data_IF_965510123135
#
_entry.id   IF_965510123135
#
_cell.length_a   1.000
_cell.length_b   1.000
_cell.length_c   1.000
_cell.angle_alpha   90.00
_cell.angle_beta   90.00
_cell.angle_gamma   90.00
#
_symmetry.space_group_name_H-M   'P 1'
#
loop_
_entity.id
_entity.type
_entity.pdbx_description
1 polymer ?
#
# COMPACT_ATOMS: atom_id res chain seq x y z
N UNK A 1 -10.73 10.00 23.85
CA UNK A 1 -11.78 10.56 25.28
C UNK A 1 -13.17 10.64 24.35
N UNK A 2 -13.29 10.53 23.08
CA UNK A 2 -14.90 10.41 22.34
C UNK A 2 -15.14 8.89 22.49
N UNK A 3 -14.37 8.20 21.94
CA UNK A 3 -14.11 6.71 22.18
C UNK A 3 -14.73 6.21 23.63
N UNK A 4 -14.16 6.57 24.47
CA UNK A 4 -14.75 6.01 25.94
C UNK A 4 -15.87 6.74 25.97
N UNK A 5 -16.57 7.72 25.97
CA UNK A 5 -17.78 8.14 26.06
C UNK A 5 -18.74 7.57 25.74
N UNK A 6 -18.47 7.00 24.75
CA UNK A 6 -19.11 5.94 24.04
C UNK A 6 -20.00 4.33 24.93
N UNK A 7 -19.15 4.45 25.81
CA UNK A 7 -18.73 3.19 26.74
C UNK A 7 -19.65 3.46 28.13
N UNK A 8 -19.61 4.59 28.31
CA UNK A 8 -20.29 5.28 29.83
C UNK A 8 -21.26 5.69 29.40
N UNK A 9 -21.89 6.13 28.08
CA UNK A 9 -23.19 6.77 28.14
C UNK A 9 -24.31 6.00 27.42
N UNK A 10 -23.63 5.21 26.79
CA UNK A 10 -24.59 4.41 25.37
C UNK A 10 -25.39 3.27 26.27
N UNK A 11 -26.21 2.87 25.59
CA UNK A 11 -27.44 1.94 26.57
C UNK A 11 -27.16 0.79 24.97
N UNK A 12 -27.74 -0.46 25.34
CA UNK A 12 -27.90 -1.78 24.29
C UNK A 12 -26.74 -1.47 23.19
N UNK A 13 -27.49 -1.67 21.93
CA UNK A 13 -26.46 -1.63 20.76
C UNK A 13 -25.29 -0.60 20.28
N UNK A 14 -25.73 0.68 21.46
CA UNK A 14 -24.59 1.65 20.79
C UNK A 14 -23.27 1.57 21.87
N UNK A 15 -23.53 0.88 22.96
CA UNK A 15 -22.39 0.05 23.96
C UNK A 15 -22.38 -1.04 23.38
N UNK A 16 -22.79 -1.81 23.09
CA UNK A 16 -22.01 -2.95 22.45
C UNK A 16 -21.47 -2.71 20.87
N UNK A 17 -21.45 -1.33 20.20
CA UNK A 17 -20.57 -1.19 19.27
C UNK A 17 -19.22 -0.14 18.93
N UNK A 18 -19.47 0.45 20.41
CA UNK A 18 -18.71 0.99 20.55
C UNK A 18 -17.73 0.00 21.61
N UNK A 19 -17.96 -0.79 22.54
CA UNK A 19 -17.72 -1.90 22.62
C UNK A 19 -16.48 -2.74 21.77
N UNK A 20 -17.19 -3.04 20.37
CA UNK A 20 -16.53 -4.16 19.41
C UNK A 20 -15.47 -2.55 18.75
N UNK A 21 -16.00 -1.13 18.82
CA UNK A 21 -14.95 -0.82 18.53
C UNK A 21 -13.60 -0.83 19.21
N UNK A 22 -13.56 -0.26 19.98
CA UNK A 22 -12.31 -0.65 21.43
C UNK A 22 -11.86 -1.92 21.34
N UNK A 23 -12.40 -2.84 20.82
CA UNK A 23 -11.59 -4.52 20.72
C UNK A 23 -10.99 -4.32 19.40
N UNK A 24 -11.91 -3.66 18.41
CA UNK A 24 -10.84 -3.35 17.27
C UNK A 24 -9.74 -2.65 17.41
N UNK A 25 -9.71 -1.53 18.06
CA UNK A 25 -8.75 -0.66 17.73
C UNK A 25 -7.41 -1.48 19.06
N UNK A 26 -8.04 -1.97 20.12
CA UNK A 26 -7.20 -2.82 21.21
C UNK A 26 -6.12 -3.75 20.20
N UNK A 27 -7.05 -4.44 18.90
CA UNK A 27 -6.28 -5.47 18.32
C UNK A 27 -5.24 -4.75 17.34
N UNK A 28 -5.92 -3.86 16.73
CA UNK A 28 -4.61 -3.04 16.18
C UNK A 28 -3.64 -2.58 16.28
N UNK A 29 -3.77 -1.89 17.43
CA UNK A 29 -2.67 -1.32 18.54
C UNK A 29 -1.77 -2.57 18.97
N UNK A 30 -2.02 -3.57 19.53
CA UNK A 30 -1.57 -5.07 19.89
C UNK A 30 -0.65 -5.57 18.31
N UNK A 31 -1.23 -5.79 17.29
CA UNK A 31 -0.53 -6.00 15.92
C UNK A 31 0.54 -4.90 15.85
N UNK A 32 0.52 -3.76 15.55
CA UNK A 32 1.18 -2.24 15.43
C UNK A 32 2.38 -2.57 15.97
N UNK A 33 2.09 -2.80 17.77
CA UNK A 33 3.32 -2.90 18.86
C UNK A 33 4.15 -4.33 18.52
N UNK A 34 3.15 -5.63 17.97
CA UNK A 34 4.15 -6.73 18.01
C UNK A 34 4.92 -6.54 16.19
N UNK A 35 4.60 -5.79 15.18
CA UNK A 35 5.07 -5.48 14.34
C UNK A 35 6.01 -4.50 14.28
N UNK A 36 6.43 -3.81 15.46
CA UNK A 36 7.17 -2.87 15.68
C UNK A 36 8.66 -3.74 16.52
N UNK A 37 8.02 -4.20 17.34
CA UNK A 37 8.61 -5.42 18.08
C UNK A 37 9.38 -6.81 17.23
N UNK A 38 9.26 -6.67 16.34
CA UNK A 38 9.09 -7.76 15.75
C UNK A 38 9.25 -9.22 16.23
N UNK A 39 7.86 -9.09 17.35
CA UNK A 39 7.31 -10.19 17.53
C UNK A 39 6.72 -11.06 17.32
N UNK A 40 6.82 -12.66 16.56
CA UNK A 40 5.91 -13.11 16.30
C UNK A 40 5.69 -13.26 14.05
N UNK A 41 5.24 -13.46 13.63
CA UNK A 41 4.87 -13.44 12.50
C UNK A 41 5.18 -12.24 11.54
N UNK A 42 6.09 -12.04 10.45
CA UNK A 42 6.05 -10.91 9.92
C UNK A 42 5.02 -10.05 9.54
N UNK A 43 4.03 -9.44 10.14
CA UNK A 43 3.23 -8.55 10.34
C UNK A 43 3.32 -7.35 9.17
N UNK A 44 2.24 -6.27 8.57
CA UNK A 44 2.08 -5.58 7.69
C UNK A 44 3.31 -4.25 8.95
N UNK A 45 3.34 -3.26 8.16
CA UNK A 45 4.09 -2.05 8.87
C UNK A 45 3.39 -1.78 10.03
N UNK A 46 3.60 -0.88 10.60
CA UNK A 46 2.52 -0.42 11.84
C UNK A 46 1.50 1.07 11.35
N UNK A 47 1.81 1.52 10.19
CA UNK A 47 0.95 2.38 9.62
C UNK A 47 -0.51 1.92 8.93
N UNK A 48 -0.03 0.43 8.24
CA UNK A 48 -1.19 -0.12 7.69
C UNK A 48 -1.87 -1.10 8.89
N UNK A 49 -1.49 -1.40 9.78
CA UNK A 49 -2.29 -2.18 11.33
C UNK A 49 -2.66 -0.58 11.95
N UNK A 50 -2.24 -0.02 11.88
CA UNK A 50 -3.26 1.37 12.78
C UNK A 50 -3.98 1.67 12.01
N UNK A 51 -4.50 1.28 10.77
CA UNK A 51 -5.63 1.42 9.85
C UNK A 51 -7.00 0.85 10.95
N UNK A 52 -6.50 -0.51 11.64
CA UNK A 52 -7.68 -1.08 12.30
C UNK A 52 -7.91 0.04 14.16
N UNK A 53 -6.99 0.41 14.32
CA UNK A 53 -7.87 1.78 15.44
C UNK A 53 -8.61 2.64 15.27
N UNK A 54 -8.06 3.36 13.67
CA UNK A 54 -8.77 3.92 13.30
C UNK A 54 -10.32 3.75 13.27
N UNK A 55 -10.53 3.07 12.58
CA UNK A 55 -11.27 2.70 11.98
C UNK A 55 -12.70 1.86 13.25
N UNK A 56 -11.93 1.05 14.41
CA UNK A 56 -12.47 0.77 15.68
C UNK A 56 -12.75 2.42 16.13
N UNK A 57 -12.15 3.38 16.53
CA UNK A 57 -12.18 4.44 17.05
C UNK A 57 -13.53 5.40 16.34
N UNK A 58 -13.90 5.10 15.02
CA UNK A 58 -14.18 5.44 14.22
C UNK A 58 -15.94 5.08 14.46
N UNK A 59 -16.14 4.16 15.19
CA UNK A 59 -16.64 3.55 15.14
C UNK A 59 -17.82 3.51 16.56
N UNK A 60 -16.65 3.59 17.51
CA UNK A 60 -16.94 4.28 18.84
C UNK A 60 -17.29 5.56 19.12
N UNK A 61 -16.68 5.96 18.40
CA UNK A 61 -17.33 8.54 18.27
C UNK A 61 -18.77 7.90 17.77
N UNK A 62 -19.07 7.25 16.43
CA UNK A 62 -20.05 7.07 15.68
C UNK A 62 -21.14 6.55 16.86
N UNK A 63 -21.38 5.63 17.39
CA UNK A 63 -21.57 5.13 18.83
C UNK A 63 -22.07 6.39 20.06
N UNK A 64 -21.05 7.03 20.03
CA UNK A 64 -21.12 7.63 21.32
C UNK A 64 -21.77 9.14 20.50
N UNK A 65 -21.63 9.58 19.52
CA UNK A 65 -22.77 10.66 19.12
C UNK A 65 -24.03 9.93 18.94
N UNK A 66 -24.36 8.69 18.63
CA UNK A 66 -26.03 8.44 18.44
C UNK A 66 -26.25 8.09 19.85
N UNK A 67 -25.40 8.05 20.65
CA UNK A 67 -25.45 7.75 22.52
C UNK A 67 -26.27 9.58 22.94
N UNK A 68 -25.21 10.44 22.83
CA UNK A 68 -25.32 11.91 22.87
C UNK A 68 -26.98 12.29 22.33
N UNK A 69 -27.38 11.95 21.38
CA UNK A 69 -28.56 12.56 20.98
C UNK A 69 -29.52 11.18 21.28
N UNK A 70 -29.81 10.11 21.61
CA UNK A 70 -30.72 9.45 22.01
C UNK A 70 -31.15 9.53 23.53
N UNK A 71 -29.98 9.44 23.92
CA UNK A 71 -29.76 8.52 25.94
C UNK A 71 -29.11 9.87 26.59
N UNK A 72 -28.78 10.87 26.24
CA UNK A 72 -28.44 12.01 27.07
C UNK A 72 -30.13 13.14 26.72
N UNK A 73 -30.20 13.08 25.64
CA UNK A 73 -30.88 14.19 25.22
C UNK A 73 -32.57 14.21 25.80
N UNK A 74 -33.13 12.95 26.42
CA UNK A 74 -34.07 12.18 27.04
C UNK A 74 -34.37 11.70 28.39
N UNK A 75 -33.19 12.23 29.47
CA UNK A 75 -32.75 11.97 30.84
C UNK A 75 -33.29 13.71 31.34
N UNK A 76 -33.25 13.16 32.60
CA UNK A 76 -32.94 14.22 33.88
C UNK A 76 -31.90 14.74 33.62
N UNK A 77 -31.83 16.21 34.60
CA UNK A 77 -30.24 17.05 34.62
C UNK A 77 -29.61 15.72 35.05
N UNK A 78 -28.41 15.97 35.21
CA UNK A 78 -28.06 15.21 35.53
C UNK A 78 -26.50 15.01 35.46
N UNK A 79 -25.91 13.79 36.38
CA UNK A 79 -23.90 13.79 36.02
C UNK A 79 -24.06 13.82 34.37
N UNK A 80 -24.43 12.38 33.96
CA UNK A 80 -24.24 12.20 32.87
C UNK A 80 -24.42 13.56 31.53
N UNK A 81 -25.38 14.87 31.44
CA UNK A 81 -25.36 15.17 30.93
C UNK A 81 -24.22 17.01 31.00
N UNK A 82 -23.56 17.01 32.14
CA UNK A 82 -22.47 17.46 32.64
C UNK A 82 -21.40 17.07 31.97
N UNK A 83 -20.95 15.43 31.95
CA UNK A 83 -19.99 14.79 31.38
C UNK A 83 -19.73 14.53 29.97
N UNK A 84 -21.04 14.53 29.36
CA UNK A 84 -21.33 14.52 27.71
C UNK A 84 -21.00 16.09 27.06
N UNK A 85 -21.59 17.29 27.53
CA UNK A 85 -21.12 18.59 27.64
C UNK A 85 -19.85 18.55 27.54
N UNK A 86 -19.18 18.29 28.48
CA UNK A 86 -17.54 18.53 28.77
C UNK A 86 -16.73 17.89 27.67
N UNK A 87 -16.98 16.19 27.22
CA UNK A 87 -16.87 15.81 26.57
C UNK A 87 -16.60 16.32 24.92
N UNK A 88 -18.04 16.86 24.99
CA UNK A 88 -18.46 17.59 23.32
C UNK A 88 -17.64 18.95 23.31
N UNK A 89 -17.88 19.75 24.27
CA UNK A 89 -16.31 20.78 24.02
C UNK A 89 -15.29 20.38 24.03
N UNK A 90 -14.58 19.34 24.23
CA UNK A 90 -13.25 18.90 24.26
C UNK A 90 -12.91 18.21 22.76
N UNK A 91 -14.01 17.53 22.32
CA UNK A 91 -13.73 16.80 20.89
C UNK A 91 -13.93 18.76 19.97
N UNK A 92 -15.02 19.72 20.24
CA UNK A 92 -14.81 20.64 19.52
C UNK A 92 -13.47 21.15 19.32
N UNK A 93 -13.14 21.53 20.54
CA UNK A 93 -11.76 22.21 20.36
C UNK A 93 -10.27 21.88 20.03
N UNK A 94 -10.41 19.92 20.20
CA UNK A 94 -9.19 18.78 19.44
C UNK A 94 -9.85 19.51 17.50
N UNK A 95 -11.06 18.91 17.90
CA UNK A 95 -11.23 19.70 16.12
C UNK A 95 -10.78 20.22 15.69
N UNK A 96 -11.72 21.90 16.23
CA UNK A 96 -10.86 22.56 15.77
C UNK A 96 -9.13 23.53 15.65
N UNK A 97 -8.10 22.40 16.90
CA UNK A 97 -6.74 22.91 16.85
C UNK A 97 -6.41 22.03 15.69
N UNK A 98 -6.89 20.81 15.34
CA UNK A 98 -6.65 19.97 14.30
C UNK A 98 -6.91 20.52 12.60
N UNK A 99 -8.08 20.84 12.32
CA UNK A 99 -8.63 21.52 11.69
C UNK A 99 -7.40 23.38 10.94
N UNK A 100 -7.46 24.06 11.95
CA UNK A 100 -6.42 24.57 12.35
C UNK A 100 -5.05 24.54 11.92
N UNK A 101 -4.47 23.59 12.57
CA UNK A 101 -3.52 22.60 12.32
C UNK A 101 -3.61 22.58 10.71
N UNK A 102 -3.92 22.35 10.16
CA UNK A 102 -4.10 21.44 8.61
C UNK A 102 -4.96 22.85 7.61
N UNK A 103 -5.43 24.21 8.44
CA UNK A 103 -5.57 25.18 7.61
C UNK A 103 -4.77 25.51 6.32
N UNK A 104 -3.54 25.39 5.82
CA UNK A 104 -2.45 25.01 4.86
C UNK A 104 -2.57 24.62 3.68
N UNK A 105 -3.63 23.49 3.97
CA UNK A 105 -4.09 22.31 3.25
C UNK A 105 -2.78 21.02 2.99
N UNK A 106 -1.73 21.07 3.64
CA UNK A 106 -0.74 20.43 3.78
C UNK A 106 -1.14 19.09 4.40
N UNK A 107 -1.69 18.77 5.62
CA UNK A 107 -2.24 18.15 6.44
C UNK A 107 -0.49 17.52 7.09
N UNK A 108 0.28 18.18 7.29
CA UNK A 108 1.54 18.34 7.91
C UNK A 108 2.61 17.13 6.55
N UNK A 109 2.11 17.20 5.46
CA UNK A 109 2.84 16.50 4.32
C UNK A 109 3.70 18.01 4.10
N UNK A 110 5.25 17.51 3.40
CA UNK A 110 6.51 18.40 3.06
C UNK A 110 5.48 18.88 1.62
N UNK A 111 6.10 20.34 1.57
CA UNK A 111 6.04 20.69 0.05
C UNK A 111 5.90 20.01 -0.86
N UNK A 112 7.63 19.78 -1.13
CA UNK A 112 8.03 18.97 -1.98
C UNK A 112 7.95 17.42 -1.62
N UNK A 113 7.42 16.53 -2.47
CA UNK A 113 6.93 15.09 -2.06
C UNK A 113 8.45 14.53 -2.65
N UNK A 114 8.88 13.47 -1.93
CA UNK A 114 10.02 12.55 -2.84
C UNK A 114 9.84 12.30 -3.56
N UNK A 115 8.60 11.47 -3.94
CA UNK A 115 8.20 10.88 -4.92
C UNK A 115 7.66 11.67 -6.28
N UNK A 116 7.35 13.11 -6.19
CA UNK A 116 6.99 13.82 -7.05
C UNK A 116 8.51 14.19 -7.42
N UNK A 117 9.60 14.32 -6.89
CA UNK A 117 10.89 14.71 -7.85
C UNK A 117 11.54 13.65 -8.41
N UNK A 118 11.26 12.18 -7.69
CA UNK A 118 11.52 11.43 -8.21
C UNK A 118 10.70 10.96 -10.08
N UNK A 119 9.16 11.14 -9.99
CA UNK A 119 8.80 11.10 -11.16
C UNK A 119 8.91 11.86 -12.51
N UNK A 120 9.86 12.61 -12.07
CA UNK A 120 10.19 13.79 -13.29
C UNK A 120 11.13 12.34 -13.77
N UNK A 121 11.73 11.12 -13.56
CA UNK A 121 12.31 11.01 -14.16
C UNK A 121 11.85 9.62 -15.17
N UNK A 122 10.60 9.78 -14.76
CA UNK A 122 9.69 8.61 -15.69
C UNK A 122 9.76 8.58 -17.21
N UNK A 123 10.31 10.25 -17.98
CA UNK A 123 10.28 9.94 -19.21
C UNK A 123 11.58 9.33 -19.41
N UNK A 124 12.71 9.22 -18.83
CA UNK A 124 14.01 8.70 -18.94
C UNK A 124 14.19 7.38 -18.29
N UNK A 125 12.87 6.69 -18.38
CA UNK A 125 13.29 5.39 -17.45
C UNK A 125 13.69 4.21 -18.67
N UNK A 126 14.23 3.48 -18.46
CA UNK A 126 14.88 2.39 -19.25
C UNK A 126 14.20 1.93 -20.13
N UNK A 127 14.20 0.96 -20.90
CA UNK A 127 13.29 -0.05 -21.48
C UNK A 127 13.30 -1.50 -20.60
N UNK A 128 12.82 -2.01 -20.80
CA UNK A 128 12.65 -3.30 -19.89
C UNK A 128 12.42 -3.11 -18.26
N UNK A 129 12.42 -3.93 -17.23
CA UNK A 129 12.43 -3.99 -16.01
C UNK A 129 13.67 -3.45 -15.46
N UNK A 130 13.68 -2.79 -14.53
CA UNK A 130 14.36 -1.73 -13.65
C UNK A 130 14.38 -1.96 -12.05
N UNK A 131 14.95 -1.90 -11.32
CA UNK A 131 15.16 -1.80 -9.85
C UNK A 131 15.41 0.01 -9.41
N UNK A 132 14.73 0.42 -8.47
CA UNK A 132 15.47 1.72 -7.70
C UNK A 132 15.62 1.45 -6.39
N UNK A 133 17.17 1.59 -5.87
CA UNK A 133 17.47 1.32 -4.65
C UNK A 133 16.90 2.50 -3.96
N UNK A 134 16.05 2.51 -2.91
CA UNK A 134 16.23 3.68 -1.74
C UNK A 134 17.47 3.57 -0.95
N UNK A 135 17.56 5.19 -0.34
CA UNK A 135 18.38 4.88 0.64
C UNK A 135 17.87 6.47 1.75
N UNK A 136 18.14 6.19 2.86
CA UNK A 136 17.60 7.44 4.01
C UNK A 136 17.76 6.77 5.22
N UNK A 137 17.08 7.42 6.41
CA UNK A 137 16.67 6.93 7.38
C UNK A 137 15.47 5.89 7.36
N UNK A 138 15.57 4.90 8.36
CA UNK A 138 14.08 4.24 8.37
C UNK A 138 12.74 5.05 8.43
N UNK A 139 12.06 5.62 8.90
CA UNK A 139 11.46 6.73 9.07
C UNK A 139 11.18 7.65 7.82
N UNK A 140 11.78 7.83 6.97
CA UNK A 140 11.88 8.63 5.85
C UNK A 140 11.67 7.90 4.87
N UNK A 141 12.35 6.47 4.80
CA UNK A 141 11.75 5.72 3.68
C UNK A 141 9.98 5.28 3.56
N UNK A 142 9.67 5.43 2.60
CA UNK A 142 8.10 5.04 2.10
C UNK A 142 7.63 3.78 1.67
N UNK A 143 8.41 2.86 2.51
CA UNK A 143 8.67 1.51 2.58
C UNK A 143 9.80 0.45 3.38
N UNK A 144 9.15 -0.54 3.65
CA UNK A 144 9.85 -1.81 4.28
C UNK A 144 11.33 -1.62 4.07
N UNK A 145 12.18 -1.47 4.61
CA UNK A 145 13.68 -1.27 4.61
C UNK A 145 14.84 -2.31 5.76
N UNK A 146 15.61 -2.25 5.15
CA UNK A 146 16.67 -3.02 5.88
C UNK A 146 17.88 -2.15 6.35
N UNK A 147 18.50 -2.43 7.67
CA UNK A 147 19.70 -1.15 7.88
C UNK A 147 20.93 -1.57 8.04
N UNK A 148 21.68 -0.82 7.48
CA UNK A 148 23.06 -0.87 7.24
C UNK A 148 24.08 -0.82 8.85
N UNK A 149 25.23 -1.04 8.58
CA UNK A 149 26.12 -0.94 10.12
C UNK A 149 26.04 0.61 10.57
N UNK A 150 26.08 1.53 9.57
CA UNK A 150 26.34 2.59 9.30
C UNK A 150 24.62 3.43 10.12
N UNK A 151 24.06 2.80 10.15
CA UNK A 151 22.58 3.68 10.67
C UNK A 151 21.81 4.10 9.24
N UNK A 152 22.02 3.86 8.01
CA UNK A 152 21.51 3.96 6.91
C UNK A 152 20.12 2.93 6.79
N UNK A 153 19.30 3.15 6.16
CA UNK A 153 18.23 1.80 5.83
C UNK A 153 18.37 2.14 4.30
N UNK A 154 17.66 1.26 3.50
CA UNK A 154 18.00 0.96 2.32
C UNK A 154 16.81 -0.45 2.03
N UNK A 155 15.83 -0.07 0.56
CA UNK A 155 14.98 -0.73 0.20
C UNK A 155 14.88 -0.93 -1.07
N UNK A 156 14.52 -1.78 -1.73
CA UNK A 156 14.14 -1.61 -3.58
C UNK A 156 12.72 -2.02 -4.12
N UNK A 157 12.92 -1.15 -5.04
CA UNK A 157 11.32 -0.81 -6.04
C UNK A 157 11.94 -1.60 -7.34
N UNK A 158 10.44 -2.27 -7.77
CA UNK A 158 10.29 -2.63 -9.08
C UNK A 158 9.87 -1.08 -9.24
N UNK A 159 10.71 -0.70 -10.73
CA UNK A 159 10.55 0.64 -11.07
C UNK A 159 10.74 1.97 -10.54
N UNK A 160 9.95 3.13 -10.56
CA UNK A 160 10.68 4.14 -9.62
C UNK A 160 9.59 4.38 -8.48
N UNK A 161 8.52 3.86 -8.12
CA UNK A 161 7.51 3.91 -7.48
C UNK A 161 7.43 3.01 -6.28
N UNK A 162 7.70 3.18 -5.15
CA UNK A 162 6.95 1.76 -4.14
C UNK A 162 5.34 1.18 -4.55
N UNK A 163 5.24 0.14 -4.49
CA UNK A 163 3.77 -0.53 -4.42
C UNK A 163 3.89 -0.88 -3.40
N UNK A 164 2.29 -1.54 -3.26
CA UNK A 164 1.81 -2.30 -1.99
C UNK A 164 2.11 -3.04 -1.09
N UNK A 165 3.05 -3.93 -2.37
CA UNK A 165 3.90 -4.84 -1.84
C UNK A 165 5.40 -4.66 -1.05
N UNK A 166 5.76 -3.38 -1.45
CA UNK A 166 7.16 -3.05 -0.89
C UNK A 166 7.14 -2.42 0.81
N UNK A 167 5.88 -2.12 0.91
CA UNK A 167 5.64 -1.66 2.43
C UNK A 167 5.90 -2.38 3.30
N UNK A 168 5.83 -4.03 3.11
CA UNK A 168 6.24 -4.87 3.62
C UNK A 168 7.63 -5.47 3.58
N UNK A 169 8.73 -5.34 4.88
CA UNK A 169 9.83 -5.72 4.92
C UNK A 169 9.78 -7.28 4.87
N UNK A 170 10.21 -7.84 3.46
CA UNK A 170 10.60 -8.82 3.28
C UNK A 170 11.32 -9.99 4.33
N UNK A 171 10.85 -10.93 4.32
CA UNK A 171 12.55 -11.81 4.98
C UNK A 171 13.95 -11.74 4.37
N UNK A 172 14.69 -11.25 4.57
CA UNK A 172 15.93 -11.58 3.70
C UNK A 172 16.34 -12.42 2.85
N UNK A 173 16.97 -12.21 1.44
CA UNK A 173 17.05 -13.16 0.87
C UNK A 173 18.57 -12.83 0.18
N UNK A 174 19.33 -13.98 -0.30
CA UNK A 174 20.46 -14.11 -0.56
C UNK A 174 20.49 -12.68 -1.46
N UNK A 175 19.86 -12.46 -2.47
CA UNK A 175 20.13 -11.29 -2.98
C UNK A 175 20.13 -9.64 -2.44
N UNK A 176 19.30 -9.67 -1.12
CA UNK A 176 19.35 -8.52 0.03
C UNK A 176 20.76 -8.65 0.84
N UNK A 177 21.28 -9.66 0.87
CA UNK A 177 22.22 -9.63 1.97
C UNK A 177 23.60 -9.77 0.86
N UNK A 178 23.82 -9.53 -0.49
CA UNK A 178 24.78 -9.42 -1.14
C UNK A 178 24.57 -7.91 -1.63
N UNK A 179 23.67 -7.11 -1.55
CA UNK A 179 23.38 -5.52 -1.73
C UNK A 179 23.77 -4.75 -0.52
N UNK A 180 23.64 -5.90 0.59
CA UNK A 180 23.74 -5.13 2.05
C UNK A 180 25.58 -5.01 1.83
N UNK A 181 26.11 -6.33 1.65
CA UNK A 181 27.53 -6.32 1.83
C UNK A 181 27.73 -5.04 1.06
N UNK A 182 27.57 -5.26 -0.46
CA UNK A 182 27.86 -4.21 -1.86
C UNK A 182 28.10 -2.73 -1.00
N UNK A 183 26.72 -2.58 -0.44
CA UNK A 183 26.47 -1.13 -0.02
C UNK A 183 27.43 -0.65 0.85
N UNK A 184 27.70 -1.70 2.34
CA UNK A 184 28.77 -1.90 2.96
C UNK A 184 30.04 -1.82 3.24
N UNK A 185 30.44 -2.53 1.70
CA UNK A 185 31.84 -2.12 1.14
C UNK A 185 31.47 -0.84 0.85
N UNK A 186 31.01 -0.24 -0.09
CA UNK A 186 31.29 1.23 -0.99
C UNK A 186 31.10 2.44 0.96
N UNK A 187 30.57 2.11 1.30
CA UNK A 187 30.29 2.65 2.86
C UNK A 187 31.56 3.05 3.26
N UNK A 188 32.44 2.09 3.27
CA UNK A 188 34.14 1.13 4.17
C UNK A 188 35.34 1.54 2.64
N UNK A 189 34.62 2.67 1.52
CA UNK A 189 35.62 3.04 1.11
C UNK A 189 36.54 1.71 0.23
N UNK A 190 35.81 0.27 0.25
CA UNK A 190 36.76 -0.88 -0.14
C UNK A 190 36.40 -0.95 -1.82
N UNK A 191 35.57 0.00 -2.94
CA UNK A 191 34.88 -0.09 -4.16
C UNK A 191 34.71 1.28 -4.21
N UNK A 192 35.00 1.17 -5.50
CA UNK A 192 34.55 2.36 -6.40
C UNK A 192 33.81 2.51 -7.29
N UNK A 193 33.55 0.88 -7.65
CA UNK A 193 32.62 0.33 -8.78
C UNK A 193 31.09 -0.24 -8.41
N UNK A 194 30.43 0.59 -7.10
CA UNK A 194 29.39 -0.10 -6.68
C UNK A 194 28.13 -0.04 -7.63
N UNK A 195 28.57 0.70 -8.53
CA UNK A 195 26.88 1.11 -10.10
C UNK A 195 27.37 -0.09 -11.24
N UNK A 196 28.84 -1.17 -10.93
CA UNK A 196 28.44 -2.50 -11.50
C UNK A 196 28.28 -3.36 -10.37
N UNK A 197 28.08 -3.14 -9.78
CA UNK A 197 27.26 -4.21 -8.49
C UNK A 197 25.88 -4.22 -8.31
N UNK A 198 25.16 -2.87 -8.26
CA UNK A 198 24.01 -2.60 -8.54
C UNK A 198 23.57 -2.83 -9.84
N UNK A 199 24.31 -2.94 -10.62
CA UNK A 199 23.99 -3.00 -12.23
C UNK A 199 23.04 -4.59 -12.46
N UNK A 200 24.30 -5.60 -12.40
CA UNK A 200 24.16 -6.61 -11.93
C UNK A 200 22.75 -7.12 -11.41
N UNK A 201 22.03 -6.08 -10.18
CA UNK A 201 20.97 -6.42 -9.46
C UNK A 201 19.60 -5.44 -10.02
N UNK A 202 19.75 -5.11 -11.76
CA UNK A 202 19.16 -4.66 -12.45
C UNK A 202 18.54 -3.29 -11.73
N UNK A 203 19.83 -3.03 -10.82
CA UNK A 203 19.68 -1.06 -10.28
C UNK A 203 19.53 -0.42 -11.34
N UNK A 204 18.85 0.97 -11.78
CA UNK A 204 19.23 1.66 -12.68
C UNK A 204 19.17 2.75 -11.75
N UNK A 205 18.57 3.32 -10.57
CA UNK A 205 18.56 4.77 -10.03
C UNK A 205 18.85 4.18 -8.58
N UNK A 206 19.66 5.16 -7.99
CA UNK A 206 19.46 5.47 -6.33
C UNK A 206 19.16 6.15 -6.07
N UNK A 207 18.37 6.33 -5.37
CA UNK A 207 17.47 7.88 -4.42
C UNK A 207 17.86 7.50 -3.06
N UNK A 208 18.63 8.63 -2.79
CA UNK A 208 18.63 9.50 -1.70
C UNK A 208 17.58 10.33 -0.59
N UNK A 209 16.85 9.31 0.11
CA UNK A 209 15.93 10.93 0.62
C UNK A 209 16.14 10.99 1.91
N UNK A 210 16.18 12.57 2.07
CA UNK A 210 16.49 13.48 3.33
C UNK A 210 15.16 13.48 3.88
N UNK A 211 13.70 13.46 3.24
CA UNK A 211 12.72 14.40 4.46
C UNK A 211 11.46 13.16 3.78
N UNK A 212 10.80 12.95 4.71
CA UNK A 212 9.78 12.31 5.01
C UNK A 212 8.53 12.50 5.64
N UNK A 213 7.26 12.82 5.04
CA UNK A 213 5.87 13.03 5.56
C UNK A 213 6.12 13.09 6.82
N UNK A 214 6.10 12.16 8.13
CA UNK A 214 6.47 12.21 9.38
C UNK A 214 6.89 13.04 10.43
N UNK A 215 7.67 13.66 9.97
CA UNK A 215 8.76 14.54 10.36
C UNK A 215 8.39 16.22 10.20
N UNK A 216 7.30 16.00 9.26
CA UNK A 216 6.59 18.13 9.11
C UNK A 216 6.48 18.24 10.84
N UNK A 217 6.37 17.72 11.40
CA UNK A 217 5.42 17.62 12.60
C UNK A 217 6.59 18.09 13.69
N UNK A 218 8.00 17.83 13.65
CA UNK A 218 8.97 17.73 14.81
C UNK A 218 9.35 18.96 14.56
N UNK A 219 9.71 20.04 15.23
CA UNK A 219 10.20 21.63 14.91
C UNK A 219 11.51 21.79 14.88
N UNK A 220 12.18 20.83 15.23
CA UNK A 220 13.51 20.63 14.71
C UNK A 220 14.39 19.70 13.93
N UNK A 221 13.25 18.93 13.18
CA UNK A 221 13.78 17.72 12.25
C UNK A 221 12.85 17.65 11.00
N UNK A 222 12.93 18.85 10.60
CA UNK A 222 12.52 18.94 8.92
C UNK A 222 12.98 18.30 8.00
N UNK A 223 14.28 18.15 8.50
CA UNK A 223 15.15 17.22 7.36
C UNK A 223 15.85 15.99 7.98
N UNK A 224 15.32 14.53 8.10
CA UNK A 224 16.44 13.94 8.82
C UNK A 224 17.43 13.41 7.37
N UNK A 225 19.17 13.92 7.41
CA UNK A 225 19.86 13.58 6.20
C UNK A 225 20.17 12.17 6.67
N UNK A 226 20.44 10.94 5.68
CA UNK A 226 21.42 9.70 5.87
C UNK A 226 23.12 10.23 6.30
N UNK A 227 23.71 9.62 7.35
CA UNK A 227 24.81 9.22 7.05
C UNK A 227 25.54 10.58 6.53
N UNK A 228 26.45 11.13 6.21
CA UNK A 228 27.58 11.87 5.38
C UNK A 228 28.05 10.73 5.14
N UNK A 229 28.69 10.00 5.09
CA UNK A 229 29.38 8.82 4.68
C UNK A 229 28.77 8.05 3.93
N UNK A 230 27.55 7.82 4.28
CA UNK A 230 26.64 6.99 2.84
C UNK A 230 26.97 8.14 1.45
N UNK A 231 26.19 9.19 1.68
CA UNK A 231 26.20 10.44 0.09
C UNK A 231 27.69 10.37 0.00
N UNK A 232 28.51 10.44 0.86
CA UNK A 232 29.86 10.22 -0.38
C UNK A 232 30.48 9.07 -0.50
N UNK A 233 30.17 8.34 0.05
CA UNK A 233 30.38 6.75 -0.63
C UNK A 233 29.55 6.71 -1.67
N UNK A 234 28.47 7.53 -2.29
CA UNK A 234 27.88 7.42 -3.85
C UNK A 234 28.94 8.60 -4.39
N UNK A 235 28.63 9.34 -4.38
CA UNK A 235 29.34 10.31 -4.64
C UNK A 235 31.10 10.16 -5.15
N UNK A 236 31.81 9.70 -4.43
CA UNK A 236 33.24 8.77 -5.18
C UNK A 236 33.12 7.28 -6.04
N UNK A 237 31.74 7.13 -6.34
CA UNK A 237 31.89 5.73 -7.28
C UNK A 237 31.90 6.58 -9.21
N UNK A 238 32.60 5.27 -9.72
CA UNK A 238 32.95 6.36 -11.08
C UNK A 238 31.41 5.64 -11.87
N UNK A 239 30.84 4.81 -11.51
CA UNK A 239 29.43 4.15 -12.88
C UNK A 239 28.25 5.16 -11.88
N UNK A 240 28.04 6.06 -10.67
CA UNK A 240 27.07 6.62 -11.12
C UNK A 240 27.62 8.08 -10.68
N UNK A 241 26.02 8.62 -11.46
CA UNK A 241 26.27 9.67 -12.21
C UNK A 241 25.07 10.68 -11.07
N UNK A 242 25.35 11.86 -10.03
CA UNK A 242 24.46 12.61 -9.56
C UNK A 242 23.75 13.38 -10.09
N UNK A 243 22.22 12.96 -10.65
CA UNK A 243 21.35 13.81 -10.94
C UNK A 243 20.69 14.96 -9.64
N UNK A 244 21.06 16.14 -10.30
CA UNK A 244 20.68 17.43 -9.34
C UNK A 244 19.32 17.74 -9.73
N UNK A 245 18.36 17.59 -8.56
CA UNK A 245 17.25 17.24 -9.31
C UNK A 245 16.54 18.07 -7.97
N UNK A 246 16.81 18.28 -7.27
CA UNK A 246 16.35 18.21 -5.49
C UNK A 246 17.24 18.58 -4.28
N UNK A 247 16.46 19.74 -3.57
CA UNK A 247 17.31 19.52 -2.15
C UNK A 247 16.88 18.37 -1.21
N UNK A 248 15.88 17.92 -1.46
CA UNK A 248 15.02 16.95 -0.25
C UNK A 248 15.83 15.88 -0.83
N UNK A 249 15.93 15.21 -1.77
CA UNK A 249 16.37 13.98 -2.71
C UNK A 249 17.76 14.14 -3.42
N UNK A 250 18.20 13.16 -3.42
CA UNK A 250 19.84 13.15 -4.04
C UNK A 250 19.29 11.70 -5.16
N UNK A 251 19.48 11.70 -6.41
CA UNK A 251 19.00 10.80 -7.13
C UNK A 251 20.65 10.62 -8.11
N UNK A 252 21.03 9.06 -8.35
CA UNK A 252 22.09 8.77 -8.72
C UNK A 252 21.73 7.75 -9.91
N UNK A 253 22.09 8.47 -11.15
CA UNK A 253 21.77 7.22 -12.36
C UNK A 253 23.58 6.24 -12.41
N UNK A 254 22.63 5.31 -12.57
CA UNK A 254 23.50 4.10 -12.93
C UNK A 254 23.83 3.87 -14.47
N UNK A 255 25.26 4.04 -14.56
CA UNK A 255 25.49 3.76 -16.25
C UNK A 255 26.12 2.72 -15.94
N UNK A 256 26.12 1.61 -15.27
CA UNK A 256 26.71 0.05 -15.41
C UNK A 256 25.19 -0.51 -15.28
N UNK A 257 24.26 -0.03 -15.66
CA UNK A 257 23.09 -0.50 -15.55
C UNK A 257 22.61 -1.60 -16.20
N UNK A 258 22.37 -2.84 -15.98
CA UNK A 258 21.82 -4.27 -17.04
C UNK A 258 20.16 -4.19 -16.31
N UNK A 259 19.85 -4.73 -17.60
CA UNK A 259 18.30 -5.05 -17.39
C UNK A 259 17.98 -6.26 -16.34
N UNK A 260 17.14 -6.39 -15.48
CA UNK A 260 16.48 -7.05 -14.59
C UNK A 260 16.42 -8.61 -15.39
N UNK A 261 15.89 -8.32 -16.49
CA UNK A 261 15.79 -9.97 -17.08
C UNK A 261 16.55 -9.37 -18.55
N UNK A 262 17.99 -9.99 -18.74
CA UNK A 262 18.88 -10.00 -20.12
C UNK A 262 18.92 -11.21 -20.74
N UNK A 263 18.82 -10.76 -21.85
CA UNK A 263 19.52 -11.38 -22.76
C UNK A 263 21.23 -11.25 -22.49
N UNK A 264 22.00 -12.41 -22.97
CA UNK A 264 23.95 -12.04 -22.40
C UNK A 264 24.07 -13.28 -23.97
N UNK A 265 25.04 -12.48 -24.25
CA UNK A 265 26.03 -13.26 -25.54
C UNK A 265 26.13 -14.77 -24.50
N UNK A 266 26.72 -16.02 -25.36
CA UNK A 266 26.55 -17.32 -25.19
C UNK A 266 28.31 -17.31 -24.28
N UNK A 267 27.98 -18.03 -23.23
CA UNK A 267 29.38 -17.98 -22.21
C UNK A 267 29.74 -16.77 -21.61
N UNK A 268 29.08 -15.48 -21.44
CA UNK A 268 29.30 -14.72 -20.79
C UNK A 268 29.19 -14.42 -18.84
N UNK A 269 28.35 -15.95 -18.60
CA UNK A 269 28.07 -16.39 -17.49
C UNK A 269 29.55 -17.34 -17.05
N UNK A 270 29.49 -18.21 -17.91
CA UNK A 270 30.54 -19.24 -17.55
C UNK A 270 31.61 -18.86 -16.51
N UNK A 271 31.63 -17.46 -15.88
CA UNK A 271 33.01 -17.32 -14.95
C UNK A 271 32.19 -16.45 -14.06
N UNK A 272 30.78 -16.76 -13.80
CA UNK A 272 30.56 -15.94 -12.91
C UNK A 272 30.33 -17.11 -11.54
N UNK A 273 31.15 -16.00 -10.59
CA UNK A 273 30.89 -16.97 -9.75
C UNK A 273 30.52 -16.39 -8.52
N UNK A 274 30.84 -17.13 -7.42
CA UNK A 274 29.46 -16.70 -6.03
C UNK A 274 29.54 -15.74 -5.21
N UNK A 275 30.48 -14.81 -5.42
CA UNK A 275 30.97 -13.62 -4.71
C UNK A 275 30.74 -12.00 -5.58
N UNK A 276 31.44 -11.47 -4.91
CA UNK A 276 30.98 -9.61 -5.33
C UNK A 276 31.98 -9.15 -6.49
N UNK A 277 33.20 -10.10 -6.24
CA UNK A 277 34.43 -9.97 -7.30
C UNK A 277 34.30 -10.52 -8.05
N UNK A 278 33.10 -11.29 -8.36
CA UNK A 278 32.88 -12.07 -9.83
C UNK A 278 31.88 -11.42 -10.42
N UNK A 279 31.00 -10.48 -10.19
CA UNK A 279 30.17 -9.62 -10.28
C UNK A 279 31.27 -8.41 -11.17
N UNK A 280 32.52 -8.18 -10.44
CA UNK A 280 32.95 -6.72 -10.95
C UNK A 280 33.79 -8.01 -12.10
N UNK A 281 34.01 -8.96 -12.45
CA UNK A 281 35.22 -9.65 -13.34
C UNK A 281 33.90 -9.86 -14.57
N UNK A 282 33.01 -10.11 -14.59
CA UNK A 282 31.82 -10.62 -15.58
C UNK A 282 31.30 -9.12 -16.12
N UNK A 283 31.64 -9.26 -17.65
CA UNK A 283 30.97 -8.22 -18.64
C UNK A 283 29.44 -8.29 -18.70
N UNK A 284 28.77 -7.66 -18.66
CA UNK A 284 27.52 -7.45 -18.48
C UNK A 284 27.41 -6.29 -19.52
N UNK A 285 28.14 -5.64 -20.48
CA UNK A 285 27.97 -4.57 -21.20
C UNK A 285 27.00 -4.67 -22.54
N UNK A 286 27.11 -6.30 -22.69
CA UNK A 286 26.32 -6.45 -24.05
C UNK A 286 24.98 -7.01 -23.40
N UNK A 287 24.13 -6.98 -22.55
CA UNK A 287 23.33 -7.33 -22.13
C UNK A 287 21.86 -6.76 -22.41
N UNK A 288 21.49 -7.24 -23.50
CA UNK A 288 19.70 -7.15 -24.22
C UNK A 288 18.77 -6.99 -23.02
N UNK A 289 17.80 -6.16 -23.26
CA UNK A 289 16.49 -6.19 -23.15
C UNK A 289 15.79 -7.98 -23.31
N UNK A 290 15.80 -8.92 -22.70
CA UNK A 290 14.84 -9.77 -22.99
C UNK A 290 13.36 -10.06 -22.85
N UNK A 291 12.83 -9.07 -21.66
CA UNK A 291 11.16 -9.13 -21.47
C UNK A 291 10.83 -7.36 -21.01
N UNK A 292 10.76 -7.15 -22.53
CA UNK A 292 10.40 -5.62 -22.83
C UNK A 292 8.99 -4.94 -21.82
N UNK A 293 7.90 -5.64 -21.32
CA UNK A 293 6.79 -6.07 -21.17
C UNK A 293 6.72 -6.99 -19.87
N UNK A 294 6.07 -6.13 -18.62
CA UNK A 294 5.65 -6.87 -17.64
C UNK A 294 3.98 -7.21 -17.30
N UNK A 295 3.85 -8.30 -17.38
CA UNK A 295 2.49 -8.98 -17.47
C UNK A 295 1.84 -8.84 -16.22
N UNK A 296 0.36 -8.69 -16.00
CA UNK A 296 -0.52 -8.46 -14.77
C UNK A 296 -0.25 -9.13 -13.82
N UNK A 297 0.42 -10.38 -13.96
CA UNK A 297 1.02 -11.41 -12.62
C UNK A 297 2.21 -11.48 -12.32
N UNK A 298 3.19 -10.66 -12.65
CA UNK A 298 4.70 -10.96 -12.32
C UNK A 298 5.33 -11.56 -13.89
N UNK A 299 4.47 -11.92 -14.49
CA UNK A 299 5.13 -12.70 -15.39
C UNK A 299 5.06 -11.70 -16.76
N UNK A 300 6.63 -12.02 -17.25
CA UNK A 300 7.04 -11.18 -18.23
C UNK A 300 7.35 -12.15 -19.73
N UNK A 301 6.86 -11.57 -20.78
CA UNK A 301 6.55 -11.72 -22.15
C UNK A 301 7.65 -10.98 -23.27
N UNK A 302 8.46 -11.85 -23.83
CA UNK A 302 9.86 -10.69 -24.26
C UNK A 302 9.38 -11.11 -25.86
N UNK A 303 10.48 -10.55 -26.64
CA UNK A 303 10.27 -10.49 -27.95
C UNK A 303 11.09 -11.73 -28.28
N UNK A 304 11.70 -12.43 -29.51
CA UNK A 304 12.56 -13.72 -29.69
C UNK A 304 13.27 -13.10 -29.34
N UNK A 305 14.14 -14.16 -28.79
CA UNK A 305 15.31 -14.09 -28.20
C UNK A 305 16.51 -15.58 -29.38
N UNK A 306 17.79 -14.45 -28.92
CA UNK A 306 18.85 -15.62 -29.72
C UNK A 306 19.38 -16.29 -29.01
N UNK A 307 20.08 -17.20 -29.59
CA UNK A 307 20.72 -18.06 -29.21
C UNK A 307 22.10 -17.48 -28.05
N UNK A 308 22.06 -17.62 -26.90
CA UNK A 308 22.63 -16.81 -25.62
C UNK A 308 22.57 -17.78 -24.30
N UNK A 309 22.72 -16.87 -23.49
CA UNK A 309 22.46 -17.11 -22.01
C UNK A 309 21.16 -16.11 -21.26
N UNK A 310 20.25 -16.63 -20.62
CA UNK A 310 19.02 -15.86 -19.93
C UNK A 310 19.40 -15.55 -18.76
N UNK A 311 19.81 -14.18 -18.21
CA UNK A 311 20.43 -13.66 -17.17
C UNK A 311 19.22 -12.75 -16.64
N UNK A 312 18.47 -13.41 -15.16
CA UNK A 312 17.71 -12.90 -14.64
C UNK A 312 18.13 -12.47 -12.91
N UNK A 313 17.67 -11.27 -12.82
CA UNK A 313 18.38 -10.16 -11.49
C UNK A 313 17.69 -10.73 -10.08
N UNK A 314 16.86 -11.61 -10.29
CA UNK A 314 16.16 -12.38 -9.22
C UNK A 314 16.72 -13.36 -8.07
N UNK A 315 16.79 -13.13 -6.82
CA UNK A 315 16.95 -14.46 -5.97
C UNK A 315 16.51 -15.68 -6.65
N UNK A 316 16.88 -16.70 -6.69
CA UNK A 316 16.72 -17.50 -7.16
C UNK A 316 15.57 -18.39 -6.33
N UNK A 317 14.56 -18.76 -7.08
CA UNK A 317 13.34 -19.28 -6.47
C UNK A 317 12.69 -20.74 -7.61
N UNK A 318 12.78 -21.83 -6.71
CA UNK A 318 11.58 -23.03 -7.87
C UNK A 318 10.34 -22.24 -8.42
N UNK A 319 10.05 -21.13 -7.77
CA UNK A 319 8.58 -20.56 -8.51
C UNK A 319 8.75 -19.87 -9.67
N UNK A 320 9.59 -19.53 -10.14
CA UNK A 320 9.98 -19.16 -11.61
C UNK A 320 10.87 -20.13 -12.37
N UNK A 321 10.17 -20.25 -13.49
CA UNK A 321 10.18 -21.25 -14.43
C UNK A 321 10.22 -20.33 -15.73
N UNK A 322 11.66 -19.85 -16.42
CA UNK A 322 11.93 -19.17 -17.60
C UNK A 322 11.33 -20.43 -18.58
N UNK A 323 10.95 -19.84 -19.91
CA UNK A 323 10.57 -20.63 -21.03
C UNK A 323 11.21 -20.04 -22.03
N UNK A 324 11.80 -20.72 -23.23
CA UNK A 324 11.89 -20.21 -24.64
C UNK A 324 10.74 -20.71 -25.36
N UNK A 325 9.93 -20.12 -26.16
CA UNK A 325 8.75 -20.55 -27.06
C UNK A 325 7.93 -21.65 -25.91
N UNK A 326 8.16 -23.17 -26.67
CA UNK A 326 7.14 -23.93 -25.23
C UNK A 326 8.13 -24.73 -24.13
N UNK A 327 9.35 -24.19 -24.58
CA UNK A 327 10.61 -25.46 -23.68
C UNK A 327 10.83 -24.70 -22.17
N UNK A 328 10.43 -25.32 -21.53
CA UNK A 328 10.92 -24.76 -20.04
C UNK A 328 12.80 -24.75 -20.48
N UNK A 329 13.43 -23.78 -19.46
CA UNK A 329 14.82 -23.74 -19.71
C UNK A 329 15.56 -24.33 -18.34
N UNK A 330 16.39 -25.15 -18.04
CA UNK A 330 16.59 -25.24 -16.53
C UNK A 330 17.76 -23.87 -16.59
N UNK A 331 17.48 -23.78 -15.06
CA UNK A 331 17.64 -22.87 -14.44
C UNK A 331 19.55 -23.03 -13.52
N UNK A 332 20.53 -22.40 -13.96
CA UNK A 332 21.84 -22.44 -12.80
C UNK A 332 21.49 -21.38 -12.09
N UNK A 333 22.51 -21.24 -10.92
CA UNK A 333 23.08 -20.20 -10.13
C UNK A 333 24.00 -18.87 -11.01
N UNK A 334 23.61 -17.65 -10.84
CA UNK A 334 24.77 -16.76 -11.19
C UNK A 334 24.97 -16.76 -9.68
N UNK A 335 25.81 -15.87 -9.73
CA UNK A 335 26.48 -14.77 -8.51
C UNK A 335 26.46 -15.23 -7.10
N UNK A 336 25.86 -16.67 -7.25
CA UNK A 336 25.19 -17.15 -5.97
C UNK A 336 23.86 -16.95 -5.65
N UNK A 337 23.41 -15.64 -6.33
CA UNK A 337 21.89 -14.99 -5.74
C UNK A 337 21.05 -15.12 -6.73
N UNK A 338 21.24 -14.79 -7.96
CA UNK A 338 20.69 -14.46 -9.21
C UNK A 338 20.70 -16.44 -9.97
N UNK A 339 19.85 -15.70 -10.89
CA UNK A 339 19.76 -17.41 -12.01
C UNK A 339 20.24 -17.13 -13.36
N UNK A 340 20.40 -17.57 -14.20
CA UNK A 340 21.07 -17.84 -15.54
C UNK A 340 20.38 -19.62 -16.13
N UNK A 341 19.83 -19.01 -17.66
CA UNK A 341 19.49 -20.25 -18.35
C UNK A 341 19.91 -20.12 -19.37
N UNK A 342 20.41 -21.16 -20.32
CA UNK A 342 21.10 -21.16 -21.64
C UNK A 342 20.14 -21.58 -22.72
N UNK A 343 20.08 -20.60 -23.69
CA UNK A 343 18.87 -20.24 -24.49
C UNK A 343 19.96 -21.00 -25.64
N UNK A 344 19.53 -22.00 -26.40
CA UNK A 344 19.76 -23.09 -27.43
C UNK A 344 19.15 -22.96 -29.01
N UNK A 345 17.67 -22.16 -28.39
CA UNK A 345 16.69 -22.30 -29.47
C UNK A 345 16.22 -21.27 -29.73
N UNK A 346 16.02 -20.31 -30.93
CA UNK A 346 15.53 -19.17 -30.92
C UNK A 346 13.58 -19.41 -30.69
N UNK A 347 13.57 -18.18 -29.86
CA UNK A 347 11.64 -18.09 -29.32
C UNK A 347 11.42 -17.30 -28.63
N UNK A 348 10.24 -16.90 -28.59
CA UNK A 348 9.57 -16.01 -27.67
C UNK A 348 10.31 -16.61 -26.04
N UNK A 349 11.15 -15.32 -25.14
CA UNK A 349 11.19 -15.85 -23.83
C UNK A 349 9.99 -15.32 -23.12
N UNK A 350 9.81 -16.49 -21.90
CA UNK A 350 8.75 -15.88 -20.76
C UNK A 350 9.47 -16.02 -19.19
N UNK A 351 9.04 -15.52 -18.24
CA UNK A 351 9.18 -16.06 -17.16
C UNK A 351 8.19 -15.86 -16.34
N UNK A 352 7.84 -17.24 -16.00
CA UNK A 352 6.41 -17.71 -15.24
C UNK A 352 6.09 -17.63 -13.68
N UNK A 353 5.52 -17.28 -12.90
CA UNK A 353 5.59 -17.48 -11.51
C UNK A 353 4.69 -18.37 -11.91
N UNK A 354 5.00 -19.93 -10.47
CA UNK A 354 3.55 -21.20 -10.65
C UNK A 354 3.66 -20.62 -8.59
N UNK A 355 2.76 -19.83 -8.02
CA UNK A 355 2.97 -19.53 -6.92
C UNK A 355 2.21 -20.73 -6.09
N UNK A 356 3.00 -21.33 -4.87
CA UNK A 356 2.66 -22.46 -4.23
C UNK A 356 1.45 -23.00 -3.83
N UNK A 357 1.04 -24.24 -3.30
CA UNK A 357 -0.01 -24.43 -3.31
C UNK A 357 -1.17 -23.87 -1.70
N UNK A 358 0.14 -23.38 -1.06
CA UNK A 358 0.44 -22.97 0.62
C UNK A 358 -0.56 -21.66 0.53
N UNK A 359 0.23 -20.63 -0.72
CA UNK A 359 -0.63 -19.29 -0.93
C UNK A 359 -1.88 -19.69 -1.10
N UNK A 360 -1.65 -20.44 -2.30
CA UNK A 360 -3.13 -20.38 -3.31
C UNK A 360 -4.51 -21.30 -1.83
N UNK A 361 -4.03 -22.07 -1.16
CA UNK A 361 -4.86 -22.69 0.13
C UNK A 361 -5.12 -21.33 0.97
N UNK A 362 -3.82 -20.75 1.91
CA UNK A 362 -4.45 -19.65 2.31
C UNK A 362 -5.23 -18.19 1.62
N UNK A 363 -5.11 -18.17 0.61
CA UNK A 363 -6.50 -17.21 -0.25
C UNK A 363 -7.79 -17.64 -0.44
N UNK A 364 -7.93 -19.16 -0.44
CA UNK A 364 -8.85 -19.97 -0.56
C UNK A 364 -9.51 -19.70 0.60
N UNK A 365 -8.99 -19.77 1.75
CA UNK A 365 -9.31 -19.92 3.56
C UNK A 365 -9.85 -18.32 3.98
N UNK A 366 -8.95 -17.68 3.36
CA UNK A 366 -9.87 -15.80 3.67
C UNK A 366 -10.86 -15.37 2.92
N UNK A 367 -11.04 -15.89 1.43
CA UNK A 367 -12.57 -16.28 0.91
C UNK A 367 -13.33 -16.46 1.89
N UNK A 368 -12.87 -17.95 1.92
CA UNK A 368 -14.21 -18.56 3.11
C UNK A 368 -14.44 -17.69 3.97
N UNK A 369 -13.53 -17.30 4.85
CA UNK A 369 -13.68 -17.08 5.98
C UNK A 369 -14.54 -15.16 5.89
N UNK A 370 -14.06 -14.37 4.53
CA UNK A 370 -15.05 -13.52 4.26
C UNK A 370 -16.26 -13.78 3.82
N UNK A 371 -16.97 -14.13 3.29
CA UNK A 371 -17.89 -15.24 2.75
C UNK A 371 -19.01 -15.71 4.07
N UNK A 372 -18.25 -16.30 5.49
CA UNK A 372 -18.95 -16.64 6.43
C UNK A 372 -18.94 -15.41 7.14
N UNK A 373 -18.10 -14.39 7.53
CA UNK A 373 -18.20 -12.90 7.64
C UNK A 373 -19.28 -12.52 7.24
N UNK A 374 -20.03 -12.11 6.15
CA UNK A 374 -20.98 -11.43 5.41
C UNK A 374 -22.20 -12.23 5.57
N UNK A 375 -22.03 -13.66 5.82
CA UNK A 375 -23.30 -14.80 6.01
C UNK A 375 -23.69 -14.16 7.27
N UNK A 376 -22.40 -14.21 8.56
CA UNK A 376 -23.20 -13.86 10.04
C UNK A 376 -23.75 -12.36 9.86
N UNK A 377 -23.38 -11.20 8.98
CA UNK A 377 -23.83 -10.47 9.10
C UNK A 377 -25.06 -10.11 8.99
N UNK A 378 -25.40 -10.51 7.74
CA UNK A 378 -26.72 -11.03 6.67
C UNK A 378 -27.73 -11.53 7.56
N UNK A 379 -27.30 -12.38 8.13
CA UNK A 379 -28.34 -13.33 9.01
C UNK A 379 -28.72 -12.41 10.50
N UNK A 380 -27.95 -11.62 10.91
CA UNK A 380 -28.35 -10.96 11.95
C UNK A 380 -29.28 -9.55 11.58
N UNK A 381 -28.91 -9.04 10.44
CA UNK A 381 -30.17 -8.19 9.94
C UNK A 381 -31.35 -8.65 9.86
N UNK A 382 -31.71 -9.80 9.15
CA UNK A 382 -32.61 -10.28 8.53
C UNK A 382 -33.50 -11.15 9.54
N UNK A 383 -32.31 -10.92 10.89
CA UNK A 383 -33.62 -11.17 11.67
C UNK A 383 -34.13 -9.97 12.80
N UNK A 384 -33.80 -8.71 12.25
CA UNK A 384 -34.31 -7.60 12.82
C UNK A 384 -35.42 -6.78 12.33
N UNK A 385 -35.76 -7.51 10.99
CA UNK A 385 -37.23 -7.25 10.27
C UNK A 385 -38.04 -8.15 10.99
N UNK A 386 -38.47 -7.65 12.35
CA UNK A 386 -39.83 -8.48 12.61
C UNK A 386 -40.68 -8.03 11.54
N UNK A 387 -41.54 -9.32 11.29
CA UNK A 387 -42.79 -9.56 10.50
C UNK A 387 -43.77 -8.63 10.84
N UNK A 388 -43.99 -8.53 12.55
CA UNK A 388 -45.02 -7.21 12.87
C UNK A 388 -44.62 -6.02 12.61
N UNK A 389 -43.85 -5.47 11.65
CA UNK A 389 -43.48 -3.95 11.26
C UNK A 389 -44.29 -4.30 10.17
N UNK A 390 -44.40 -5.15 8.86
CA UNK A 390 -45.30 -4.89 7.79
C UNK A 390 -46.46 -5.21 8.17
N UNK A 391 -47.29 -6.25 9.22
CA UNK A 391 -48.11 -6.12 8.97
C UNK A 391 -49.18 -4.94 9.92
N UNK A 392 -48.52 -4.00 11.10
CA UNK A 392 -48.79 -3.13 11.33
C UNK A 392 -49.11 -1.54 10.36
N UNK A 393 -47.82 -2.11 9.43
CA UNK A 393 -48.32 -0.87 8.22
C UNK A 393 -48.78 -1.35 7.51
N UNK A 394 -49.49 -2.12 6.94
CA UNK A 394 -50.45 -2.75 6.42
C UNK A 394 -52.09 -2.98 7.15
N UNK A 395 -52.39 -3.09 8.16
CA UNK A 395 -53.06 -2.75 9.19
C UNK A 395 -53.76 -1.38 9.22
N UNK A 396 -52.38 -0.78 9.48
CA UNK A 396 -52.71 1.02 9.51
C UNK A 396 -52.93 2.18 8.27
N UNK A 397 -52.62 1.14 6.78
CA UNK A 397 -53.08 1.60 5.20
C UNK A 397 -54.25 1.17 5.34
N UNK A 398 -54.57 -0.38 6.17
CA UNK A 398 -56.35 -0.39 6.19
C UNK A 398 -57.29 0.21 6.88
N UNK A 399 -57.04 0.66 7.80
CA UNK A 399 -57.69 1.80 8.65
C UNK A 399 -58.06 3.13 8.15
N UNK A 400 -56.84 3.45 7.29
CA UNK A 400 -57.03 4.63 6.51
C UNK A 400 -57.80 4.73 5.03
N UNK A 401 -57.81 3.63 4.65
CA UNK A 401 -58.26 3.20 3.38
C UNK A 401 -60.25 3.44 3.90
N UNK A 402 -60.15 2.61 4.89
CA UNK A 402 -61.82 2.68 5.60
C UNK A 402 -62.21 3.73 6.19
N UNK A 403 -61.02 4.09 7.01
CA UNK A 403 -61.54 6.21 6.94
C UNK A 403 -62.07 6.90 5.97
N UNK A 404 -61.02 6.98 5.20
CA UNK A 404 -61.52 7.60 3.69
C UNK A 404 -62.79 6.74 2.99
N UNK A 405 -63.22 5.97 3.01
CA UNK A 405 -64.17 5.01 2.37
C UNK A 405 -65.24 5.72 2.80
N UNK A 406 -65.32 5.82 4.45
CA UNK A 406 -66.41 6.27 5.81
C UNK A 406 -66.58 7.83 5.17
N UNK A 407 -65.42 8.64 4.86
CA UNK A 407 -65.62 10.00 4.74
C UNK A 407 -66.12 10.10 3.35
N UNK A 408 -66.02 9.42 2.76
CA UNK A 408 -66.73 9.80 1.51
C UNK A 408 -68.04 9.18 1.32
N UNK A 409 -68.82 8.51 2.40
CA UNK A 409 -70.37 8.02 2.33
C UNK A 409 -70.84 9.26 3.11
N UNK A 410 -70.21 10.25 4.07
CA UNK A 410 -70.76 11.08 4.78
C UNK A 410 -70.99 12.00 4.29
N UNK A 411 -70.09 12.51 2.94
CA UNK A 411 -70.00 13.76 2.34
C UNK A 411 -71.25 13.65 1.07
N UNK A 412 -72.59 14.46 1.37
CA UNK A 412 -73.59 14.22 0.77
C UNK A 412 -73.44 15.08 -0.79
N UNK A 413 -73.43 14.46 -2.03
CA UNK A 413 -73.44 15.06 -3.07
C UNK A 413 -73.29 16.42 -4.03
N UNK A 414 -71.89 16.98 -4.01
CA UNK A 414 -72.19 18.20 -4.98
C UNK A 414 -71.65 17.48 -6.65
N UNK A 415 -72.82 17.03 -7.23
CA UNK A 415 -72.96 17.26 -8.43
C UNK A 415 -72.23 18.49 -9.22
N UNK A 416 -71.21 18.89 -9.99
CA UNK A 416 -70.70 19.93 -10.46
C UNK A 416 -69.48 19.05 -11.06
N UNK A 417 -69.69 19.69 -12.62
CA UNK A 417 -69.25 19.31 -13.98
C UNK A 417 -67.75 19.93 -14.00
N UNK A 418 -67.09 18.60 -13.98
CA UNK A 418 -65.47 18.87 -14.21
C UNK A 418 -65.00 19.78 -15.52
N UNK A 419 -64.73 20.66 -15.60
CA UNK A 419 -64.02 21.25 -16.23
C UNK A 419 -62.39 20.61 -16.85
N UNK A 420 -62.01 20.50 -18.00
CA UNK A 420 -60.80 20.12 -18.45
C UNK A 420 -59.39 21.38 -18.19
N UNK A 421 -58.84 21.08 -17.84
CA UNK A 421 -57.40 21.93 -17.64
C UNK A 421 -56.28 20.91 -18.39
N UNK A 422 -56.31 21.06 -19.05
CA UNK A 422 -54.75 21.18 -20.22
C UNK A 422 -53.91 22.34 -19.43
N UNK A 423 -52.86 21.41 -19.05
CA UNK A 423 -51.47 22.06 -19.33
C UNK A 423 -50.37 21.42 -18.86
N UNK A 424 -49.48 20.80 -18.90
CA UNK A 424 -48.48 19.71 -18.48
C UNK A 424 -46.81 21.02 -19.01
N UNK A 425 -46.18 21.66 -18.36
CA UNK A 425 -44.95 22.10 -18.39
C UNK A 425 -44.24 21.45 -19.21
N UNK A 426 -43.71 21.24 -20.32
CA UNK A 426 -42.54 20.93 -21.07
C UNK A 426 -41.31 21.29 -20.43
N UNK A 427 -40.33 20.34 -19.50
CA UNK A 427 -39.32 20.82 -19.51
C UNK A 427 -37.98 20.89 -20.47
N UNK A 428 -37.64 21.72 -20.95
CA UNK A 428 -36.88 21.50 -21.94
C UNK A 428 -35.16 21.31 -20.89
N UNK A 429 -34.52 20.10 -20.94
CA UNK A 429 -32.73 20.68 -20.89
C UNK A 429 -32.03 21.24 -21.80
N UNK A 430 -31.28 22.21 -21.75
CA UNK A 430 -30.31 22.75 -22.59
C UNK A 430 -29.21 22.68 -21.63
N UNK A 431 -28.09 22.16 -22.32
CA UNK A 431 -26.92 21.48 -21.60
C UNK A 431 -26.05 22.79 -21.72
N UNK A 432 -24.94 22.94 -20.84
CA UNK A 432 -23.58 23.28 -21.11
C UNK A 432 -22.60 22.78 -20.40
#
# INVERSE_FOLDING_TARGET
LAGAFAILVGREWRFRLATQGWAIALVGWVLAWMGEARIGPVLPPPEVTLMLPVIGLSLAIGAGLAAFERDVAGSDFGFRQVFSMVAATLMVVASVAWVARSANGRWGLPEEGNLAVVGTLTSQAPEGEYRTLWLGDADVLPMGSWTLSNGSSFATTSGLFPRIGDWFEGPSSKGTDTLKEALEDAVAGKTTRLGRLLGAMGIKYVVVAQSGAPLAYDKGKAVVKPPDSTVNALDEQLDLARLSVSKSVFIYDNSAFTPEVAELPSGALDKAGSDLAAILTTDLSGAKVALPERGRFADGSGGPADDGELYVARTQDANWTPTVGDAEVEQRPAFGWASQASISSGGDARLVYSPPLVRNLAVIVQLLALVAAINIVSRRRTGVIKVGGLKRMLADRRELVAERKLRREQEPGVDGPLRPTSELPTFTMEGE
#
